data_IF_318840136797
#
_entry.id   IF_318840136797
#
_cell.length_a   1.000
_cell.length_b   1.000
_cell.length_c   1.000
_cell.angle_alpha   90.00
_cell.angle_beta   90.00
_cell.angle_gamma   90.00
#
_symmetry.space_group_name_H-M   'P 1'
#
loop_
_entity.id
_entity.type
_entity.pdbx_description
1 polymer ?
#
# COMPACT_ATOMS: atom_id res chain seq x y z
N UNK A 1 -52.18 -5.24 -55.66
CA UNK A 1 -51.24 -5.03 -55.37
C UNK A 1 -51.11 -5.35 -54.67
N UNK A 2 -49.83 -4.90 -54.26
CA UNK A 2 -49.27 -4.89 -53.37
C UNK A 2 -48.60 -5.28 -52.73
N UNK A 3 -48.34 -4.78 -52.57
CA UNK A 3 -47.95 -5.25 -51.33
C UNK A 3 -46.72 -5.02 -51.59
N UNK A 4 -46.13 -4.89 -50.99
CA UNK A 4 -45.45 -4.68 -50.54
C UNK A 4 -44.65 -4.83 -49.64
N UNK A 5 -44.33 -4.39 -50.09
CA UNK A 5 -43.94 -4.20 -48.95
C UNK A 5 -42.94 -4.24 -47.96
N UNK A 6 -43.08 -4.33 -48.03
CA UNK A 6 -42.47 -4.22 -46.87
C UNK A 6 -41.05 -4.51 -46.52
N UNK A 7 -41.07 -4.22 -46.48
CA UNK A 7 -40.62 -4.27 -45.49
C UNK A 7 -39.50 -4.18 -45.28
N UNK A 8 -39.25 -4.45 -44.79
CA UNK A 8 -38.58 -3.89 -44.46
C UNK A 8 -37.60 -4.26 -43.49
N UNK A 9 -37.70 -3.81 -43.49
CA UNK A 9 -36.64 -3.43 -43.20
C UNK A 9 -36.06 -3.36 -41.83
N UNK A 10 -35.89 -3.43 -41.34
CA UNK A 10 -35.19 -3.22 -40.65
C UNK A 10 -34.62 -3.77 -39.95
N UNK A 11 -34.08 -3.36 -40.08
CA UNK A 11 -33.56 -4.02 -39.52
C UNK A 11 -32.31 -3.54 -38.95
N UNK A 12 -32.19 -3.72 -38.55
CA UNK A 12 -31.47 -3.26 -37.69
C UNK A 12 -30.61 -3.09 -37.13
N UNK A 13 -30.20 -3.10 -37.29
CA UNK A 13 -29.97 -2.75 -36.09
C UNK A 13 -29.24 -2.65 -34.87
N UNK A 14 -29.33 -2.91 -34.69
CA UNK A 14 -28.38 -3.41 -34.02
C UNK A 14 -27.52 -2.87 -33.27
N UNK A 15 -27.50 -3.00 -33.60
CA UNK A 15 -26.04 -3.40 -33.11
C UNK A 15 -25.07 -2.59 -32.11
N UNK A 16 -25.07 -2.51 -32.18
CA UNK A 16 -24.24 -1.98 -31.64
C UNK A 16 -24.19 -1.79 -30.58
N UNK A 17 -23.89 -1.93 -29.96
CA UNK A 17 -23.33 -2.10 -28.91
C UNK A 17 -22.63 -2.58 -28.38
N UNK A 18 -22.46 -2.95 -28.79
CA UNK A 18 -21.32 -3.88 -28.11
C UNK A 18 -20.27 -3.17 -27.44
N UNK A 19 -19.72 -2.53 -28.20
CA UNK A 19 -18.70 -2.24 -28.11
C UNK A 19 -18.59 -2.09 -26.88
N UNK A 20 -19.02 -1.43 -26.20
CA UNK A 20 -19.27 -1.60 -24.95
C UNK A 20 -18.08 -1.84 -23.87
N UNK A 21 -19.08 -2.84 -24.21
CA UNK A 21 -18.07 -4.06 -23.30
C UNK A 21 -16.76 -3.93 -23.27
N UNK A 22 -16.28 -3.78 -24.01
CA UNK A 22 -15.46 -3.90 -23.92
C UNK A 22 -14.27 -3.67 -23.11
N UNK A 23 -14.59 -1.74 -23.12
CA UNK A 23 -14.01 -1.47 -22.22
C UNK A 23 -13.56 -1.66 -20.98
N UNK A 24 -14.67 -2.72 -20.64
CA UNK A 24 -14.43 -2.98 -19.25
C UNK A 24 -13.70 -3.64 -19.21
N UNK A 25 -13.82 -4.55 -20.27
CA UNK A 25 -12.64 -5.20 -19.61
C UNK A 25 -11.96 -5.30 -18.82
N UNK A 26 -11.05 -4.30 -19.29
CA UNK A 26 -9.74 -3.85 -19.22
C UNK A 26 -9.46 -4.24 -17.78
N UNK A 27 -9.96 -4.29 -16.65
CA UNK A 27 -9.56 -4.30 -15.73
C UNK A 27 -9.02 -5.54 -15.17
N UNK A 28 -9.72 -6.97 -15.49
CA UNK A 28 -9.40 -7.70 -14.71
C UNK A 28 -8.21 -7.94 -15.64
N UNK A 29 -7.61 -8.04 -16.41
CA UNK A 29 -6.48 -8.45 -16.36
C UNK A 29 -5.64 -7.50 -16.10
N UNK A 30 -5.13 -6.51 -15.86
CA UNK A 30 -4.79 -5.85 -15.32
C UNK A 30 -3.48 -6.64 -14.64
N UNK A 31 -2.44 -6.59 -14.93
CA UNK A 31 -1.18 -7.21 -13.71
C UNK A 31 -1.20 -6.37 -12.87
N UNK A 32 -1.11 -7.43 -12.12
CA UNK A 32 -1.39 -6.89 -10.54
C UNK A 32 -0.37 -5.71 -10.66
N UNK A 33 0.22 -5.24 -10.85
CA UNK A 33 1.00 -4.72 -10.41
C UNK A 33 1.40 -3.76 -10.26
N UNK A 34 1.01 -4.02 -9.77
CA UNK A 34 1.47 -3.32 -9.04
C UNK A 34 1.36 -2.96 -8.39
N UNK A 35 1.25 -3.64 -7.79
CA UNK A 35 1.48 -3.62 -7.20
C UNK A 35 1.92 -2.47 -6.31
N UNK A 36 1.74 -1.10 -6.41
CA UNK A 36 2.53 -0.49 -5.68
C UNK A 36 1.90 -0.41 -4.24
N UNK A 37 3.16 -0.07 -3.63
CA UNK A 37 2.71 -0.99 -2.40
C UNK A 37 1.89 0.50 -1.95
N UNK A 38 0.96 0.49 -1.54
CA UNK A 38 0.27 1.80 -0.80
C UNK A 38 0.63 1.95 0.42
N UNK A 39 0.89 3.12 0.62
CA UNK A 39 1.28 3.59 2.10
C UNK A 39 2.28 2.65 2.75
N UNK A 40 2.37 2.86 3.73
CA UNK A 40 3.57 3.01 4.63
C UNK A 40 3.67 0.94 5.20
N UNK A 41 2.64 0.50 4.47
CA UNK A 41 2.72 -0.99 4.19
C UNK A 41 4.08 -1.35 3.36
N UNK A 42 4.26 -2.42 3.95
CA UNK A 42 5.74 -3.23 3.29
C UNK A 42 6.92 -3.37 4.49
N UNK A 43 7.96 -3.70 4.12
CA UNK A 43 9.50 -3.75 4.65
C UNK A 43 10.17 -2.14 4.35
N UNK A 44 11.19 -2.14 5.42
CA UNK A 44 11.71 -1.03 5.63
C UNK A 44 13.03 -1.12 6.44
N UNK A 45 14.34 -0.82 6.21
CA UNK A 45 15.41 -0.83 6.94
C UNK A 45 15.58 0.72 7.18
N UNK A 46 16.66 0.52 8.78
CA UNK A 46 17.05 1.80 9.17
C UNK A 46 18.15 2.13 8.73
N UNK A 47 18.44 3.47 9.37
CA UNK A 47 19.76 3.78 8.62
C UNK A 47 20.78 3.16 9.01
N UNK A 48 20.87 2.42 9.93
CA UNK A 48 22.06 2.39 10.37
C UNK A 48 22.45 0.33 9.65
N UNK A 49 21.13 0.18 9.13
CA UNK A 49 21.11 -1.07 8.32
C UNK A 49 21.25 -2.73 8.62
N UNK A 50 20.65 -2.18 10.36
CA UNK A 50 20.56 -3.36 11.01
C UNK A 50 19.31 -3.50 12.04
N UNK A 51 18.43 -3.44 11.66
CA UNK A 51 16.98 -3.26 11.77
C UNK A 51 16.15 -3.36 10.79
N UNK A 52 15.15 -4.56 10.76
CA UNK A 52 14.15 -4.14 9.37
C UNK A 52 12.77 -4.49 10.20
N UNK A 53 11.87 -3.18 9.66
CA UNK A 53 10.78 -2.96 10.40
C UNK A 53 9.54 -3.31 9.38
N UNK A 54 8.78 -3.97 9.61
CA UNK A 54 7.76 -4.43 8.84
C UNK A 54 6.05 -3.88 9.45
N UNK A 55 5.96 -3.23 8.57
CA UNK A 55 4.22 -2.71 8.68
C UNK A 55 3.56 -3.29 7.80
N UNK A 56 2.08 -4.04 8.51
CA UNK A 56 1.17 -4.59 8.02
C UNK A 56 -0.18 -4.73 9.04
N UNK A 57 -0.88 -4.41 8.22
CA UNK A 57 -2.43 -4.14 8.40
C UNK A 57 -2.58 -3.85 9.74
N UNK A 58 -1.79 -2.26 10.21
CA UNK A 58 -2.24 -2.27 11.49
C UNK A 58 -1.33 -2.40 12.59
N UNK A 59 -0.13 -3.44 12.10
CA UNK A 59 0.61 -4.13 12.98
C UNK A 59 2.29 -3.84 12.53
N UNK A 60 2.82 -3.36 14.25
CA UNK A 60 4.31 -3.37 13.57
C UNK A 60 5.15 -4.45 14.42
N UNK A 61 6.63 -4.51 13.56
CA UNK A 61 7.50 -5.21 13.74
C UNK A 61 8.79 -4.93 13.64
N UNK A 62 9.95 -4.94 14.65
CA UNK A 62 11.11 -4.86 13.78
C UNK A 62 12.00 -5.96 14.08
N UNK A 63 13.20 -6.38 13.43
CA UNK A 63 13.45 -7.75 14.11
C UNK A 63 14.80 -7.07 13.46
N UNK A 64 16.02 -8.35 13.76
CA UNK A 64 17.54 -7.59 13.42
C UNK A 64 17.24 -8.08 11.69
N UNK A 65 17.89 -7.33 11.14
CA UNK A 65 18.04 -7.96 9.15
C UNK A 65 18.99 -8.79 9.39
N UNK A 66 20.13 -8.92 10.42
CA UNK A 66 21.05 -10.36 10.24
C UNK A 66 20.67 -11.47 10.56
N UNK A 67 19.50 -11.50 11.56
CA UNK A 67 19.03 -12.79 12.39
C UNK A 67 18.11 -13.16 12.83
N UNK A 68 17.39 -12.16 12.56
CA UNK A 68 15.83 -11.89 12.70
C UNK A 68 15.33 -11.94 13.78
N UNK A 69 16.27 -12.02 15.08
CA UNK A 69 15.82 -11.59 16.08
C UNK A 69 14.62 -10.32 16.53
N UNK A 70 13.87 -10.72 17.25
CA UNK A 70 13.04 -9.84 17.13
C UNK A 70 13.55 -8.06 17.99
N UNK A 71 13.00 -7.22 17.78
CA UNK A 71 13.71 -6.08 18.37
C UNK A 71 12.91 -5.07 19.25
N UNK A 72 11.40 -5.28 18.31
CA UNK A 72 10.01 -4.28 18.97
C UNK A 72 8.90 -4.73 18.41
N UNK A 73 7.98 -4.54 18.82
CA UNK A 73 6.48 -4.93 18.20
C UNK A 73 5.28 -4.06 18.70
N UNK A 74 4.51 -3.80 18.06
CA UNK A 74 3.23 -2.81 18.39
C UNK A 74 2.22 -2.79 17.49
N UNK A 75 1.56 -1.42 17.18
CA UNK A 75 0.68 -1.17 15.95
C UNK A 75 1.24 0.42 15.88
N UNK A 76 0.43 0.49 14.72
CA UNK A 76 0.26 1.56 14.23
C UNK A 76 -0.86 1.92 13.81
N UNK A 77 -0.86 3.79 13.16
CA UNK A 77 -2.27 3.95 12.87
C UNK A 77 -1.89 5.36 11.91
N UNK A 78 -2.10 5.19 10.78
CA UNK A 78 -2.24 6.40 10.15
C UNK A 78 -2.76 7.89 10.74
N UNK A 79 -2.18 8.89 10.52
CA UNK A 79 -2.75 9.94 11.30
C UNK A 79 -3.24 10.97 10.42
N UNK A 80 -2.84 10.99 9.00
CA UNK A 80 -2.82 11.77 7.89
C UNK A 80 -2.12 10.63 6.61
N UNK A 81 -2.84 11.25 5.32
CA UNK A 81 -2.31 11.19 4.66
C UNK A 81 -0.97 10.28 3.97
N UNK A 82 -0.07 10.90 5.01
CA UNK A 82 1.55 10.75 4.83
C UNK A 82 2.27 10.46 5.93
N UNK A 83 1.09 11.17 7.51
CA UNK A 83 1.53 10.70 8.87
C UNK A 83 1.07 9.21 9.55
N UNK A 84 2.56 8.82 10.04
CA UNK A 84 1.69 7.94 11.13
C UNK A 84 2.09 8.11 12.74
N UNK A 85 1.20 7.08 13.71
CA UNK A 85 1.94 7.07 14.53
C UNK A 85 2.09 5.19 14.89
N UNK A 86 3.33 5.44 15.63
CA UNK A 86 3.73 4.48 16.07
C UNK A 86 3.84 3.83 17.24
N UNK A 87 2.97 2.79 18.13
CA UNK A 87 2.90 2.66 19.46
C UNK A 87 3.41 1.04 19.60
N UNK A 88 4.23 0.73 20.51
CA UNK A 88 4.64 -0.82 20.58
C UNK A 88 5.40 -0.55 21.94
N UNK A 89 6.49 -1.72 21.79
CA UNK A 89 7.50 -1.95 22.81
C UNK A 89 8.66 -2.17 22.58
N UNK A 90 9.71 -2.06 22.82
CA UNK A 90 11.03 -1.97 22.67
C UNK A 90 11.09 -3.54 23.32
N UNK A 91 11.76 -4.72 22.81
CA UNK A 91 11.97 -6.02 23.82
C UNK A 91 13.45 -5.79 23.78
N UNK A 92 14.30 -5.33 23.54
CA UNK A 92 15.70 -4.96 23.69
C UNK A 92 15.41 -4.04 25.62
N UNK A 93 15.05 -2.99 25.10
CA UNK A 93 15.23 -2.22 26.23
C UNK A 93 13.70 -2.54 27.34
N UNK A 94 12.41 -3.16 27.12
CA UNK A 94 11.53 -3.07 27.90
C UNK A 94 11.25 -1.66 28.10
N UNK A 95 11.00 -0.89 26.74
CA UNK A 95 10.51 0.62 26.84
C UNK A 95 9.07 0.62 26.12
N UNK A 96 8.30 1.42 26.61
CA UNK A 96 7.56 2.00 25.27
C UNK A 96 8.24 2.95 24.12
N UNK A 97 7.44 2.42 22.72
CA UNK A 97 7.68 3.44 21.45
C UNK A 97 6.65 4.10 21.39
N UNK A 98 6.83 5.06 20.99
CA UNK A 98 6.07 6.30 20.57
C UNK A 98 7.05 6.85 19.55
N UNK A 99 5.93 6.60 18.12
CA UNK A 99 6.98 7.08 17.45
C UNK A 99 6.16 8.07 16.48
N UNK A 100 6.85 8.76 15.89
CA UNK A 100 5.79 9.51 14.96
C UNK A 100 6.06 10.01 13.36
N UNK A 101 6.18 9.17 12.43
CA UNK A 101 6.87 9.31 11.17
C UNK A 101 6.02 9.93 9.72
N UNK A 102 6.59 10.40 9.51
CA UNK A 102 6.24 11.10 7.76
C UNK A 102 6.68 10.63 6.76
N UNK A 103 5.84 10.31 5.91
CA UNK A 103 6.26 9.26 4.42
C UNK A 103 7.04 10.94 3.39
N UNK A 104 7.85 11.05 3.33
CA UNK A 104 8.19 11.82 2.66
C UNK A 104 8.43 11.63 0.96
N UNK A 105 8.41 10.11 0.75
CA UNK A 105 8.44 9.76 -0.41
C UNK A 105 7.50 8.37 -0.37
N UNK A 106 7.49 7.43 -1.78
CA UNK A 106 7.07 5.96 -1.14
C UNK A 106 8.06 5.26 -0.63
N UNK A 107 9.69 5.56 -0.58
CA UNK A 107 10.57 4.91 -0.25
C UNK A 107 11.66 5.44 0.63
N UNK A 108 10.37 6.53 1.33
CA UNK A 108 11.47 6.80 2.48
C UNK A 108 10.39 7.42 3.99
N UNK A 109 10.10 6.71 4.91
CA UNK A 109 9.76 7.63 6.17
C UNK A 109 10.83 8.38 7.28
N UNK A 110 10.40 9.28 7.44
CA UNK A 110 11.23 10.34 8.85
C UNK A 110 10.43 10.20 10.22
N UNK A 111 11.38 9.65 10.87
CA UNK A 111 10.74 9.33 11.92
C UNK A 111 11.50 10.28 12.89
N UNK A 112 10.52 10.59 14.54
CA UNK A 112 11.24 10.78 15.59
C UNK A 112 10.39 10.31 16.54
N UNK A 113 10.86 9.95 17.73
CA UNK A 113 10.12 9.11 18.85
C UNK A 113 9.99 10.04 20.12
N UNK A 114 9.79 9.46 20.88
CA UNK A 114 9.19 10.42 22.15
C UNK A 114 10.22 11.24 22.43
N UNK A 115 11.42 10.77 22.34
CA UNK A 115 12.80 11.70 23.30
C UNK A 115 13.10 12.84 21.73
N UNK A 116 12.77 12.52 21.18
CA UNK A 116 12.93 14.29 20.15
C UNK A 116 14.12 13.15 18.95
N UNK A 117 14.45 12.38 18.96
CA UNK A 117 15.59 11.92 18.23
C UNK A 117 14.93 11.30 16.69
N UNK A 118 15.32 11.85 15.57
CA UNK A 118 15.26 11.65 14.28
C UNK A 118 16.08 10.58 13.59
N UNK A 119 15.06 10.20 13.00
CA UNK A 119 15.76 8.85 12.15
C UNK A 119 14.74 8.35 11.03
N UNK A 120 15.70 7.61 10.08
CA UNK A 120 14.64 7.20 8.67
C UNK A 120 14.58 5.86 8.38
N UNK A 121 13.63 5.69 7.89
CA UNK A 121 13.16 3.74 7.89
C UNK A 121 13.69 4.43 5.72
N UNK A 122 13.65 3.55 5.33
CA UNK A 122 14.44 3.65 3.64
C UNK A 122 13.41 1.95 3.38
N UNK A 123 12.55 2.09 2.75
CA UNK A 123 11.84 0.56 1.27
C UNK A 123 12.73 0.22 1.35
N UNK A 124 12.54 -1.13 1.27
CA UNK A 124 13.47 -2.53 1.75
C UNK A 124 12.73 -2.95 0.27
N UNK A 125 12.79 -3.31 -1.03
CA UNK A 125 12.40 -3.59 -1.74
C UNK A 125 12.72 -5.33 -1.82
#
# INVERSE_FOLDING_TARGET
MNIARKIVSMSVAAVALAGLAACTTSGPNEPPMAAAPKGVEGSWIDGTGKALSTFNGGKYKTVSAETGEPFAEGTYSMTGATSLEITGTSLIRHTQINTNCLMVSINQLNCTDSAGKNFVFTRRT
#
